data_IF_206631660708
#
_entry.id   IF_206631660708
#
_cell.length_a   1.000
_cell.length_b   1.000
_cell.length_c   1.000
_cell.angle_alpha   90.00
_cell.angle_beta   90.00
_cell.angle_gamma   90.00
#
_symmetry.space_group_name_H-M   'P 1'
#
loop_
_entity.id
_entity.type
_entity.pdbx_description
1 polymer ?
#
# COMPACT_ATOMS: atom_id res chain seq x y z
N UNK A 1 -13.75 -3.66 -38.16
CA UNK A 1 -12.79 -4.34 -37.05
C UNK A 1 -14.12 -3.57 -35.74
N UNK A 2 -15.18 -4.76 -35.12
CA UNK A 2 -15.53 -4.27 -33.99
C UNK A 2 -14.81 -3.33 -32.83
N UNK A 3 -15.09 -1.99 -32.66
CA UNK A 3 -14.75 -1.55 -31.67
C UNK A 3 -15.92 -1.10 -30.25
N UNK A 4 -16.87 -1.40 -30.85
CA UNK A 4 -18.43 -0.82 -30.20
C UNK A 4 -18.95 -2.01 -29.02
N UNK A 5 -18.20 -2.70 -28.33
CA UNK A 5 -18.88 -3.67 -27.54
C UNK A 5 -18.07 -3.03 -26.28
N UNK A 6 -19.94 -2.84 -25.42
CA UNK A 6 -19.81 -2.23 -24.21
C UNK A 6 -20.03 -3.70 -23.58
N UNK A 7 -19.18 -4.12 -22.70
CA UNK A 7 -18.87 -5.56 -21.86
C UNK A 7 -19.21 -5.06 -20.52
N UNK A 8 -20.64 -5.21 -20.49
CA UNK A 8 -21.19 -5.20 -18.55
C UNK A 8 -21.02 -6.35 -17.81
N UNK A 9 -19.92 -6.01 -16.82
CA UNK A 9 -20.17 -7.61 -16.08
C UNK A 9 -20.12 -7.46 -14.60
N UNK A 10 -21.22 -8.04 -14.54
CA UNK A 10 -22.43 -7.91 -12.64
C UNK A 10 -20.75 -9.00 -12.40
N UNK A 11 -20.84 -8.43 -10.76
CA UNK A 11 -19.49 -8.81 -9.59
C UNK A 11 -19.63 -10.51 -9.81
N UNK A 12 -20.96 -11.51 -9.64
CA UNK A 12 -20.92 -12.43 -9.55
C UNK A 12 -20.17 -13.37 -10.74
N UNK A 13 -19.88 -12.25 -11.91
CA UNK A 13 -19.29 -12.91 -13.73
C UNK A 13 -18.34 -12.38 -13.22
N UNK A 14 -18.01 -11.60 -12.55
CA UNK A 14 -16.49 -11.29 -12.49
C UNK A 14 -15.45 -12.23 -11.84
N UNK A 15 -16.22 -12.65 -10.44
CA UNK A 15 -15.81 -13.40 -9.59
C UNK A 15 -15.78 -15.28 -10.90
N UNK A 16 -16.67 -15.65 -11.11
CA UNK A 16 -16.58 -16.63 -12.13
C UNK A 16 -15.68 -16.67 -13.20
N UNK A 17 -15.68 -15.39 -14.01
CA UNK A 17 -14.48 -15.12 -14.79
C UNK A 17 -12.94 -15.66 -14.43
N UNK A 18 -13.07 -14.81 -13.33
CA UNK A 18 -11.19 -15.02 -12.71
C UNK A 18 -11.07 -17.04 -12.19
N UNK A 19 -12.48 -17.26 -11.49
CA UNK A 19 -12.06 -18.74 -10.74
C UNK A 19 -11.54 -19.60 -11.99
N UNK A 20 -12.23 -19.05 -13.58
CA UNK A 20 -12.10 -20.16 -14.40
C UNK A 20 -10.54 -20.08 -15.19
N UNK A 21 -10.36 -18.57 -14.94
CA UNK A 21 -9.06 -18.34 -15.76
C UNK A 21 -8.14 -18.91 -14.74
N UNK A 22 -8.05 -18.76 -13.25
CA UNK A 22 -6.61 -19.65 -12.87
C UNK A 22 -6.81 -20.97 -12.49
N UNK A 23 -8.28 -21.78 -12.80
CA UNK A 23 -8.42 -23.07 -12.90
C UNK A 23 -7.59 -22.82 -14.04
N UNK A 24 -7.59 -22.35 -15.28
CA UNK A 24 -7.00 -22.54 -16.40
C UNK A 24 -5.06 -22.16 -16.53
N UNK A 25 -4.66 -22.04 -15.78
CA UNK A 25 -3.28 -21.55 -15.64
C UNK A 25 -2.77 -23.16 -14.82
N UNK A 26 -1.64 -23.41 -15.99
CA UNK A 26 -0.95 -24.73 -15.35
C UNK A 26 0.55 -24.19 -15.05
N UNK A 27 1.17 -25.13 -14.36
CA UNK A 27 2.56 -25.14 -13.65
C UNK A 27 3.77 -24.71 -14.70
N UNK A 28 3.57 -24.94 -15.74
CA UNK A 28 4.66 -24.62 -17.23
C UNK A 28 3.93 -23.29 -17.19
N UNK A 29 2.71 -22.54 -17.59
CA UNK A 29 2.24 -21.09 -17.58
C UNK A 29 2.96 -20.03 -16.97
N UNK A 30 3.30 -20.22 -15.48
CA UNK A 30 3.82 -19.94 -14.55
C UNK A 30 5.39 -20.02 -14.24
N UNK A 31 5.70 -20.98 -14.81
CA UNK A 31 7.26 -21.17 -14.79
C UNK A 31 8.01 -20.25 -15.61
N UNK A 32 7.29 -20.38 -17.02
CA UNK A 32 7.35 -19.54 -18.37
C UNK A 32 7.37 -18.25 -17.88
N UNK A 33 6.21 -17.47 -17.39
CA UNK A 33 5.76 -16.39 -16.75
C UNK A 33 7.29 -15.84 -16.07
N UNK A 34 7.83 -16.25 -15.19
CA UNK A 34 8.76 -16.29 -14.58
C UNK A 34 9.86 -15.93 -14.97
N UNK A 35 10.60 -17.20 -16.26
CA UNK A 35 11.24 -16.91 -17.08
C UNK A 35 11.58 -15.92 -18.07
N UNK A 36 10.13 -15.30 -18.42
CA UNK A 36 9.99 -14.27 -19.18
C UNK A 36 10.63 -12.38 -18.18
N UNK A 37 9.91 -12.52 -16.89
CA UNK A 37 10.25 -11.79 -16.01
C UNK A 37 11.60 -11.85 -15.43
N UNK A 38 12.56 -12.40 -15.76
CA UNK A 38 13.95 -12.60 -15.58
C UNK A 38 14.50 -13.40 -14.54
N UNK A 39 13.27 -13.61 -13.63
CA UNK A 39 13.96 -14.64 -12.64
C UNK A 39 14.19 -15.86 -12.68
N UNK A 40 14.24 -16.40 -13.97
CA UNK A 40 14.96 -17.74 -14.29
C UNK A 40 15.96 -17.44 -14.79
N UNK A 41 17.28 -17.57 -13.78
CA UNK A 41 18.77 -17.38 -14.94
C UNK A 41 19.13 -18.60 -15.94
N UNK A 42 18.93 -18.42 -16.93
CA UNK A 42 19.06 -19.51 -18.04
C UNK A 42 20.80 -20.04 -17.16
N UNK A 43 20.28 -21.70 -17.23
CA UNK A 43 21.72 -22.56 -16.45
C UNK A 43 22.76 -21.98 -16.95
N UNK A 44 23.51 -21.22 -15.63
CA UNK A 44 24.94 -20.94 -16.24
C UNK A 44 25.33 -21.00 -17.03
N UNK A 45 25.90 -20.16 -18.11
CA UNK A 45 26.68 -19.80 -18.99
C UNK A 45 28.00 -19.87 -17.98
N UNK A 46 28.81 -20.93 -18.31
CA UNK A 46 30.12 -21.02 -17.45
C UNK A 46 30.79 -19.34 -17.13
N UNK A 47 31.69 -19.44 -15.98
CA UNK A 47 32.23 -18.67 -15.32
C UNK A 47 31.44 -17.56 -15.02
N UNK A 48 30.19 -17.03 -13.99
CA UNK A 48 30.53 -16.56 -12.68
C UNK A 48 29.82 -17.56 -11.69
N UNK A 49 30.82 -17.34 -10.59
CA UNK A 49 30.40 -18.55 -9.15
C UNK A 49 29.22 -17.71 -8.34
N UNK A 50 28.19 -17.95 -9.14
CA UNK A 50 26.65 -18.04 -8.18
C UNK A 50 26.76 -19.71 -7.30
N UNK A 51 27.50 -19.98 -6.53
CA UNK A 51 27.46 -20.80 -5.58
C UNK A 51 25.96 -19.80 -4.90
N UNK A 52 25.07 -20.58 -5.11
CA UNK A 52 23.76 -20.91 -4.49
C UNK A 52 23.96 -21.51 -3.45
N UNK A 53 25.09 -20.65 -2.32
CA UNK A 53 24.95 -21.64 -0.46
C UNK A 53 23.51 -21.18 -0.08
N UNK A 54 23.11 -22.25 0.04
CA UNK A 54 21.01 -22.56 0.82
C UNK A 54 22.03 -22.37 1.96
N UNK A 55 22.81 -21.55 2.11
CA UNK A 55 23.21 -21.09 3.68
C UNK A 55 22.85 -19.94 3.90
N UNK A 56 21.61 -19.51 4.93
CA UNK A 56 20.89 -17.93 5.05
C UNK A 56 22.32 -17.60 5.53
N UNK A 57 23.19 -16.84 4.59
CA UNK A 57 24.65 -15.57 4.93
C UNK A 57 23.93 -14.45 5.18
N UNK A 58 23.29 -14.22 6.82
CA UNK A 58 23.61 -13.03 7.67
C UNK A 58 24.72 -12.02 7.26
N UNK A 59 23.82 -11.01 5.93
CA UNK A 59 24.06 -9.95 5.32
C UNK A 59 25.00 -9.84 6.37
N UNK A 60 25.21 -9.46 7.86
CA UNK A 60 26.30 -9.10 8.34
C UNK A 60 27.24 -9.31 8.56
N UNK A 61 27.78 -10.86 8.25
CA UNK A 61 28.56 -12.01 7.93
C UNK A 61 29.43 -11.28 6.71
N UNK A 62 28.09 -11.13 5.72
CA UNK A 62 29.15 -10.68 4.38
C UNK A 62 29.44 -9.10 4.10
N UNK A 63 28.74 -8.48 5.01
CA UNK A 63 29.50 -6.67 5.21
C UNK A 63 30.76 -7.36 6.05
N UNK A 64 30.95 -7.82 7.09
CA UNK A 64 32.15 -8.66 7.93
C UNK A 64 33.77 -9.00 7.04
N UNK A 65 32.82 -9.64 5.78
CA UNK A 65 34.27 -10.46 5.17
C UNK A 65 34.19 -8.97 4.19
N UNK A 66 33.97 -8.41 3.76
CA UNK A 66 33.97 -6.83 3.37
C UNK A 66 34.59 -6.13 4.12
N UNK A 67 35.39 -6.23 5.22
CA UNK A 67 35.62 -5.44 6.44
C UNK A 67 34.97 -3.91 6.83
N UNK A 68 33.19 -4.63 6.73
CA UNK A 68 32.96 -3.44 7.14
C UNK A 68 32.31 -4.21 8.32
N UNK A 69 32.38 -3.15 9.46
CA UNK A 69 32.21 -3.91 11.16
C UNK A 69 30.69 -3.11 11.36
N UNK A 70 29.45 -3.70 11.26
CA UNK A 70 28.10 -3.16 11.94
C UNK A 70 27.88 -3.20 13.06
N UNK A 71 27.46 -2.36 13.64
CA UNK A 71 27.28 -2.71 14.96
C UNK A 71 25.57 -2.43 14.95
N UNK A 72 25.05 -3.70 15.54
CA UNK A 72 23.45 -4.09 15.33
C UNK A 72 22.94 -3.56 16.35
N UNK A 73 23.72 -3.47 18.20
CA UNK A 73 23.49 -2.53 18.91
C UNK A 73 22.67 -1.27 18.72
N UNK A 74 23.96 -0.45 18.07
CA UNK A 74 23.60 1.31 17.96
C UNK A 74 22.05 0.75 16.73
N UNK A 75 21.87 0.31 15.90
CA UNK A 75 21.15 0.50 14.68
C UNK A 75 19.82 0.26 15.28
N UNK A 76 19.82 -0.88 16.39
CA UNK A 76 18.47 -1.23 16.77
C UNK A 76 17.76 0.00 17.82
N UNK A 77 18.69 0.89 18.37
CA UNK A 77 18.26 2.11 19.16
C UNK A 77 18.46 3.44 18.30
N UNK A 78 18.60 3.17 17.04
CA UNK A 78 18.38 4.70 16.20
C UNK A 78 17.35 5.74 15.84
N UNK A 79 16.10 4.75 16.30
CA UNK A 79 15.12 5.37 16.00
C UNK A 79 14.39 5.45 17.56
N UNK A 80 14.62 5.01 18.48
CA UNK A 80 14.27 5.31 19.86
C UNK A 80 13.77 6.72 19.98
N UNK A 81 14.77 7.79 19.97
CA UNK A 81 14.14 9.14 19.72
C UNK A 81 13.24 9.63 18.86
N UNK A 82 13.37 9.27 17.48
CA UNK A 82 12.24 9.53 16.94
C UNK A 82 10.99 9.89 17.13
N UNK A 83 10.74 10.98 16.96
CA UNK A 83 8.92 11.11 17.03
C UNK A 83 8.05 10.42 16.41
N UNK A 84 7.16 9.33 16.33
CA UNK A 84 6.56 8.71 15.29
C UNK A 84 5.24 9.68 15.40
N UNK A 85 4.90 10.25 16.51
CA UNK A 85 3.61 11.11 16.51
C UNK A 85 3.78 12.45 16.91
N UNK A 86 3.17 13.68 16.19
CA UNK A 86 3.19 14.75 17.01
C UNK A 86 2.52 14.81 18.28
N UNK A 87 3.02 15.49 18.71
CA UNK A 87 2.37 16.16 20.69
C UNK A 87 0.93 16.65 20.52
N UNK A 88 0.13 16.16 20.20
CA UNK A 88 -1.16 17.07 19.97
C UNK A 88 -1.89 16.76 20.61
N UNK A 89 -3.01 17.46 21.74
CA UNK A 89 -3.99 16.96 22.28
C UNK A 89 -4.94 16.75 21.17
N UNK A 90 -6.07 15.93 22.10
CA UNK A 90 -7.31 15.61 21.30
C UNK A 90 -8.10 17.40 20.59
N UNK A 91 -7.84 18.24 21.21
CA UNK A 91 -8.53 19.50 21.24
C UNK A 91 -7.72 20.20 20.08
N UNK A 92 -6.51 19.79 19.80
CA UNK A 92 -5.95 20.45 18.80
C UNK A 92 -5.89 19.79 17.36
N UNK A 93 -6.04 18.38 17.53
CA UNK A 93 -6.66 17.55 16.49
C UNK A 93 -7.84 18.01 16.15
N UNK A 94 -9.05 18.90 17.07
CA UNK A 94 -10.07 18.83 16.53
C UNK A 94 -10.27 20.07 15.89
N UNK A 95 -9.34 21.20 16.27
CA UNK A 95 -9.20 22.22 15.80
C UNK A 95 -9.14 22.90 14.62
N UNK A 96 -7.82 21.47 14.24
CA UNK A 96 -7.35 21.32 13.16
C UNK A 96 -8.43 21.23 11.90
N UNK A 97 -9.31 20.07 12.07
CA UNK A 97 -10.13 19.61 11.64
C UNK A 97 -11.40 20.51 11.11
N UNK A 98 -11.63 21.30 12.50
CA UNK A 98 -12.55 22.60 12.61
C UNK A 98 -12.20 23.57 11.61
N UNK A 99 -10.89 23.82 11.79
CA UNK A 99 -10.18 25.12 10.64
C UNK A 99 -10.06 25.43 9.37
N UNK A 100 -11.34 24.74 8.52
CA UNK A 100 -11.55 25.09 7.76
C UNK A 100 -10.57 25.92 7.13
N UNK A 101 -9.75 26.64 6.13
CA UNK A 101 -9.66 28.11 5.69
C UNK A 101 -10.86 28.75 5.08
N UNK A 102 -11.62 29.43 6.10
CA UNK A 102 -12.55 30.29 5.50
C UNK A 102 -11.65 31.60 4.49
N UNK A 103 -10.99 31.20 3.71
CA UNK A 103 -11.06 32.23 2.38
C UNK A 103 -11.92 32.60 2.06
N UNK A 104 -12.40 33.31 2.78
CA UNK A 104 -14.06 34.09 2.32
C UNK A 104 -13.03 35.19 2.12
N UNK A 105 -13.35 35.28 0.40
CA UNK A 105 -13.18 36.58 -0.06
C UNK A 105 -14.40 36.97 -0.19
N UNK A 106 -15.55 37.74 0.20
CA UNK A 106 -16.45 38.35 0.03
C UNK A 106 -17.25 38.56 -1.08
N UNK A 107 -18.62 38.73 -0.69
CA UNK A 107 -19.63 39.13 -1.29
C UNK A 107 -20.33 38.68 -2.48
N UNK A 108 -21.43 37.11 -1.96
CA UNK A 108 -22.35 37.57 -2.85
C UNK A 108 -23.40 36.81 -2.19
N UNK A 109 -24.91 37.21 -2.01
CA UNK A 109 -26.10 37.12 -1.24
C UNK A 109 -26.72 35.32 -1.50
N UNK A 110 -27.21 34.82 -0.30
CA UNK A 110 -28.35 33.59 -0.44
C UNK A 110 -28.15 32.71 -1.03
N UNK A 111 -28.02 31.61 0.49
CA UNK A 111 -28.93 31.13 0.89
C UNK A 111 -28.28 29.99 2.24
N UNK A 112 -28.66 30.27 3.58
CA UNK A 112 -28.44 29.55 4.65
C UNK A 112 -28.82 28.34 4.52
N UNK A 113 -27.78 27.62 3.69
CA UNK A 113 -28.21 26.13 3.73
C UNK A 113 -26.43 25.81 4.10
N UNK A 114 -26.58 25.43 5.59
CA UNK A 114 -25.10 25.31 6.14
C UNK A 114 -25.58 23.05 6.32
N UNK A 115 -24.97 22.98 4.95
CA UNK A 115 -25.37 21.61 4.70
C UNK A 115 -24.40 20.78 5.92
N UNK A 116 -24.93 19.83 6.82
CA UNK A 116 -23.85 19.09 7.72
C UNK A 116 -23.11 18.24 6.62
N UNK A 117 -21.86 18.10 7.19
CA UNK A 117 -21.04 17.25 6.22
C UNK A 117 -21.50 15.96 6.46
N UNK A 118 -20.67 14.85 5.73
CA UNK A 118 -21.44 13.38 6.03
C UNK A 118 -21.22 12.61 7.32
N UNK A 119 -20.30 13.20 8.01
CA UNK A 119 -19.82 12.28 9.29
C UNK A 119 -20.48 13.26 10.24
N UNK A 120 -21.03 14.55 10.33
CA UNK A 120 -22.07 14.83 11.10
C UNK A 120 -23.29 14.33 11.14
N UNK A 121 -23.54 13.94 10.05
CA UNK A 121 -25.09 13.71 9.93
C UNK A 121 -25.09 12.10 10.36
N UNK A 122 -23.51 11.14 10.34
CA UNK A 122 -23.99 9.83 11.43
C UNK A 122 -24.06 10.30 12.36
N UNK A 123 -23.41 11.19 13.30
CA UNK A 123 -23.86 11.44 15.10
C UNK A 123 -25.11 11.32 15.19
N UNK A 124 -26.12 12.11 14.67
CA UNK A 124 -27.52 12.47 14.89
C UNK A 124 -28.12 11.24 14.30
N UNK A 125 -27.93 10.17 13.99
CA UNK A 125 -28.36 9.09 13.53
C UNK A 125 -29.08 7.97 14.70
N UNK A 126 -27.85 8.34 15.50
CA UNK A 126 -27.35 7.42 16.73
C UNK A 126 -27.96 7.86 18.27
N UNK A 127 -29.20 9.32 18.25
CA UNK A 127 -30.23 8.96 18.95
C UNK A 127 -30.83 8.36 19.47
N UNK A 128 -31.06 7.50 20.27
CA UNK A 128 -32.83 6.30 20.29
C UNK A 128 -33.95 7.45 20.82
N UNK A 129 -34.87 7.63 20.48
CA UNK A 129 -35.99 7.68 20.51
C UNK A 129 -36.93 7.39 21.61
N UNK A 130 -37.14 8.38 22.86
CA UNK A 130 -37.35 8.03 23.74
C UNK A 130 -38.76 7.94 24.09
#
# INVERSE_FOLDING_TARGET
>A
MESDKQYTVDLLTALHLLTNAWSQVTDMTIINSFRHAGFVVPECSAQDSCKDDEEEVSLVASLGNKGLVVDIGSYVTVDEDVPTCREDTMDTLIDEVLEVPSEVTSEDDGDASMGLRPWQMMLQISTPVR
#
